data_IF_957317191513
#
_entry.id   IF_957317191513
#
_cell.length_a   1.000
_cell.length_b   1.000
_cell.length_c   1.000
_cell.angle_alpha   90.00
_cell.angle_beta   90.00
_cell.angle_gamma   90.00
#
_symmetry.space_group_name_H-M   'P 1'
#
loop_
_entity.id
_entity.type
_entity.pdbx_description
1 polymer ?
#
# COMPACT_ATOMS: atom_id res chain seq x y z
N UNK A 1 -8.78 -6.13 -26.04
CA UNK A 1 -8.86 -5.22 -27.33
C UNK A 1 -7.38 -5.35 -28.37
N UNK A 2 -7.04 -5.72 -29.10
CA UNK A 2 -6.15 -5.50 -29.81
C UNK A 2 -5.56 -3.68 -29.45
N UNK A 3 -4.29 -4.19 -29.72
CA UNK A 3 -3.52 -2.73 -29.37
C UNK A 3 -3.00 -2.35 -27.84
N UNK A 4 -3.47 -2.96 -27.37
CA UNK A 4 -3.45 -2.26 -25.83
C UNK A 4 -2.51 -2.84 -24.97
N UNK A 5 -0.88 -2.22 -24.87
CA UNK A 5 0.10 -2.35 -23.86
C UNK A 5 -0.32 -2.36 -22.24
N UNK A 6 -0.01 -3.33 -21.71
CA UNK A 6 0.21 -3.74 -20.82
C UNK A 6 1.26 -3.30 -19.58
N UNK A 7 1.26 -2.69 -18.90
CA UNK A 7 2.07 -2.05 -17.83
C UNK A 7 2.20 -3.37 -16.24
N UNK A 8 3.24 -3.73 -15.72
CA UNK A 8 3.28 -4.89 -14.89
C UNK A 8 4.73 -4.71 -14.05
N UNK A 9 4.64 -4.89 -12.74
CA UNK A 9 6.01 -4.80 -11.83
C UNK A 9 6.72 -5.68 -11.61
N UNK A 10 5.86 -7.09 -11.81
CA UNK A 10 6.21 -8.69 -12.41
C UNK A 10 7.68 -8.70 -12.85
N UNK A 11 8.16 -9.88 -12.19
CA UNK A 11 9.54 -10.07 -12.66
C UNK A 11 9.43 -11.23 -13.98
N UNK A 12 10.50 -11.49 -14.37
CA UNK A 12 9.93 -12.16 -15.73
C UNK A 12 9.63 -14.16 -15.48
N UNK A 13 10.08 -14.31 -14.02
CA UNK A 13 9.80 -15.13 -13.71
C UNK A 13 8.24 -15.30 -12.86
N UNK A 14 7.80 -14.62 -12.50
CA UNK A 14 6.38 -14.19 -11.65
C UNK A 14 5.97 -14.12 -12.74
N UNK A 15 5.99 -13.86 -14.08
CA UNK A 15 5.12 -13.30 -15.40
C UNK A 15 5.22 -14.97 -15.64
N UNK A 16 5.71 -15.36 -15.92
CA UNK A 16 5.80 -16.98 -16.38
C UNK A 16 4.53 -17.62 -15.22
N UNK A 17 5.03 -17.50 -14.17
CA UNK A 17 4.42 -18.03 -13.01
C UNK A 17 2.53 -18.00 -13.39
N UNK A 18 2.93 -17.02 -13.69
CA UNK A 18 1.28 -16.15 -13.94
C UNK A 18 0.73 -16.87 -14.98
N UNK A 19 1.30 -16.65 -16.23
CA UNK A 19 0.42 -17.56 -17.29
C UNK A 19 0.36 -18.78 -17.39
N UNK A 20 1.44 -19.76 -16.55
CA UNK A 20 1.07 -21.54 -16.29
C UNK A 20 -0.19 -21.45 -15.47
N UNK A 21 0.01 -20.46 -14.49
CA UNK A 21 -1.68 -20.72 -13.94
C UNK A 21 -2.40 -20.26 -14.19
N UNK A 22 -2.74 -19.43 -15.29
CA UNK A 22 -4.17 -18.84 -15.83
C UNK A 22 -4.60 -17.69 -15.95
N UNK A 23 -3.56 -16.91 -15.51
CA UNK A 23 -3.65 -15.80 -14.96
C UNK A 23 -2.86 -14.48 -16.26
N UNK A 24 -3.31 -13.89 -16.76
CA UNK A 24 -2.57 -12.82 -17.77
C UNK A 24 -2.40 -11.40 -16.89
N UNK A 25 -1.59 -10.61 -16.89
CA UNK A 25 -1.11 -9.12 -16.12
C UNK A 25 -2.16 -8.13 -17.47
N UNK A 26 -2.74 -7.00 -16.94
CA UNK A 26 -3.69 -6.20 -17.47
C UNK A 26 -2.80 -5.06 -17.49
N UNK A 27 -2.59 -4.89 -16.50
CA UNK A 27 -2.46 -3.28 -16.22
C UNK A 27 -1.28 -3.19 -14.52
N UNK A 28 -0.60 -1.94 -14.65
CA UNK A 28 0.32 -1.51 -12.78
C UNK A 28 -1.21 -0.74 -12.66
N UNK A 29 -1.28 -1.12 -11.29
CA UNK A 29 -1.93 -0.62 -10.30
C UNK A 29 -1.80 0.01 -8.81
N UNK A 30 -2.11 1.35 -8.50
CA UNK A 30 -1.19 1.88 -7.18
C UNK A 30 -2.18 2.25 -6.04
N UNK A 31 -2.12 2.28 -5.49
CA UNK A 31 -2.57 3.03 -3.96
C UNK A 31 -1.60 3.36 -2.68
N UNK A 32 -2.02 4.92 -2.59
CA UNK A 32 -1.44 5.66 -2.06
C UNK A 32 -2.22 6.85 -0.77
N UNK A 33 -2.12 6.98 0.08
CA UNK A 33 -2.48 7.71 1.05
C UNK A 33 -1.42 8.79 1.89
N UNK A 34 -1.41 9.40 2.74
CA UNK A 34 -1.20 10.31 3.45
C UNK A 34 -1.50 11.00 4.38
N UNK A 35 -1.44 11.05 5.92
CA UNK A 35 -1.84 11.41 7.19
C UNK A 35 -0.73 12.28 7.69
N UNK A 36 -0.71 13.33 8.36
CA UNK A 36 -0.33 14.06 8.87
C UNK A 36 -1.27 14.44 10.38
N UNK A 37 -0.37 14.21 11.49
CA UNK A 37 -0.93 14.57 13.00
C UNK A 37 0.49 15.83 13.40
N UNK A 38 -0.27 16.49 13.93
CA UNK A 38 0.52 17.11 14.94
C UNK A 38 0.55 17.06 16.54
N UNK A 39 1.68 17.19 17.14
CA UNK A 39 1.98 16.94 18.17
C UNK A 39 1.14 17.48 18.74
N UNK A 40 0.28 17.33 19.99
CA UNK A 40 -0.53 18.48 21.37
C UNK A 40 0.64 17.89 22.45
N UNK A 41 0.37 18.80 23.63
CA UNK A 41 1.13 19.31 24.44
C UNK A 41 0.82 18.01 25.58
N UNK A 42 -0.50 16.98 25.17
CA UNK A 42 0.12 15.60 25.55
C UNK A 42 0.96 14.42 25.08
N UNK A 43 0.88 14.58 24.09
CA UNK A 43 2.23 13.42 23.24
C UNK A 43 3.30 14.43 23.58
N UNK A 44 3.42 15.53 23.85
CA UNK A 44 4.98 15.80 24.30
C UNK A 44 5.38 15.10 25.37
N UNK A 45 4.10 15.30 26.57
CA UNK A 45 4.80 15.25 27.89
C UNK A 45 4.70 13.62 28.06
N UNK A 46 3.56 12.68 27.12
CA UNK A 46 4.09 10.71 26.83
C UNK A 46 5.18 10.45 26.32
N UNK A 47 6.31 11.73 25.44
CA UNK A 47 7.53 11.30 24.94
C UNK A 47 8.56 11.78 25.45
N UNK A 48 8.39 12.79 26.71
CA UNK A 48 9.53 12.67 27.56
C UNK A 48 10.52 12.00 28.01
N UNK A 49 11.68 12.00 28.38
CA UNK A 49 12.52 11.44 28.30
C UNK A 49 12.53 10.33 29.90
N UNK A 50 11.90 10.90 30.42
CA UNK A 50 11.59 9.81 31.62
C UNK A 50 10.39 9.18 31.75
N UNK A 51 9.56 9.26 30.03
CA UNK A 51 8.26 8.00 29.60
C UNK A 51 8.92 6.58 29.99
N UNK A 52 8.07 6.07 30.64
CA UNK A 52 8.37 4.64 29.89
C UNK A 52 7.90 4.37 27.93
N UNK A 53 8.50 3.49 27.71
CA UNK A 53 8.15 3.05 25.86
C UNK A 53 7.07 2.58 26.08
N UNK A 54 6.04 3.34 26.17
CA UNK A 54 4.65 2.89 25.95
C UNK A 54 4.34 3.60 24.10
N UNK A 55 3.60 2.62 23.41
CA UNK A 55 3.08 3.28 22.17
C UNK A 55 1.85 4.52 22.41
N UNK A 56 2.61 5.14 21.30
CA UNK A 56 1.45 6.76 21.67
C UNK A 56 0.48 6.19 21.10
N UNK A 57 -0.57 6.44 21.43
CA UNK A 57 -2.20 6.10 20.34
C UNK A 57 -2.29 6.39 19.22
N UNK A 58 -2.14 7.90 19.20
CA UNK A 58 -2.26 8.21 18.06
C UNK A 58 -1.78 8.49 17.05
N UNK A 59 -0.33 7.78 16.86
CA UNK A 59 0.32 7.30 16.00
C UNK A 59 0.40 6.24 14.94
N UNK A 60 -0.22 5.14 16.14
CA UNK A 60 -0.71 4.05 15.39
C UNK A 60 -2.06 3.61 14.71
N UNK A 61 -2.92 4.70 15.21
CA UNK A 61 -3.93 4.95 14.86
C UNK A 61 -3.81 5.85 13.54
N UNK A 62 -2.98 6.89 12.89
CA UNK A 62 -2.15 7.69 11.90
C UNK A 62 -1.57 6.24 10.81
N UNK A 63 -1.15 5.31 11.31
CA UNK A 63 -0.77 4.83 10.10
C UNK A 63 -1.23 3.78 10.03
N UNK A 64 -2.57 3.26 10.91
CA UNK A 64 -3.88 2.43 10.70
C UNK A 64 -4.65 2.50 9.38
N UNK A 65 -4.75 4.42 10.10
CA UNK A 65 -5.66 4.96 9.01
C UNK A 65 -5.19 5.39 7.56
N UNK A 66 -3.57 5.70 7.30
CA UNK A 66 -2.87 6.12 6.21
C UNK A 66 -2.83 4.45 5.40
N UNK A 67 -2.82 3.17 6.21
CA UNK A 67 -2.90 1.83 5.49
C UNK A 67 -3.53 1.47 4.74
N UNK A 68 -5.03 1.71 5.84
CA UNK A 68 -6.71 1.50 5.02
C UNK A 68 -6.66 2.29 4.28
N UNK A 69 -6.32 3.64 4.28
CA UNK A 69 -6.88 4.47 2.85
C UNK A 69 -5.86 3.76 1.83
N UNK A 70 -4.79 4.00 1.41
CA UNK A 70 -3.63 3.27 0.60
C UNK A 70 -4.35 1.77 0.02
N UNK A 71 -4.84 1.00 0.81
CA UNK A 71 -5.29 0.24 0.38
C UNK A 71 -6.82 0.40 -0.11
N UNK A 72 -7.63 1.29 0.38
CA UNK A 72 -8.92 1.41 -0.61
C UNK A 72 -8.88 1.49 -1.98
N UNK A 73 -7.87 3.12 -1.91
CA UNK A 73 -7.28 3.62 -3.25
C UNK A 73 -6.89 2.68 -4.18
N UNK A 74 -6.12 1.45 -3.49
CA UNK A 74 -5.34 0.44 -4.47
C UNK A 74 -6.05 -0.51 -5.07
N UNK A 75 -7.61 -0.80 -4.32
CA UNK A 75 -8.55 -1.89 -4.62
C UNK A 75 -9.79 -1.32 -5.71
N UNK A 76 -9.84 0.40 -5.28
CA UNK A 76 -10.26 1.37 -6.27
C UNK A 76 -9.62 1.14 -8.23
N UNK A 77 -8.43 1.39 -8.03
CA UNK A 77 -7.74 1.40 -8.67
C UNK A 77 -7.37 0.26 -9.50
N UNK A 78 -7.24 -1.27 -8.73
CA UNK A 78 -7.44 -2.51 -9.36
C UNK A 78 -8.87 -2.89 -10.15
N UNK A 79 -9.98 -1.94 -9.40
CA UNK A 79 -11.44 -2.38 -10.20
C UNK A 79 -11.76 -1.61 -11.36
N UNK A 80 -11.25 -0.38 -11.57
CA UNK A 80 -11.07 0.52 -12.43
C UNK A 80 -10.45 -0.28 -13.60
N UNK A 81 -9.52 -1.53 -13.86
CA UNK A 81 -8.92 -2.02 -14.92
C UNK A 81 -9.76 -3.39 -15.40
N UNK A 82 -11.23 -3.52 -14.76
CA UNK A 82 -11.80 -4.71 -15.16
C UNK A 82 -11.38 -5.85 -14.42
N UNK A 83 -9.89 -6.42 -14.25
CA UNK A 83 -9.70 -7.29 -13.58
C UNK A 83 -10.08 -8.11 -12.47
N UNK A 84 -9.60 -9.41 -12.82
CA UNK A 84 -10.55 -10.50 -11.36
C UNK A 84 -9.38 -10.51 -10.53
N UNK A 85 -8.36 -9.73 -10.42
CA UNK A 85 -7.38 -10.16 -9.06
C UNK A 85 -6.23 -8.99 -9.17
N UNK A 86 -5.50 -9.28 -8.17
CA UNK A 86 -4.10 -8.64 -8.52
C UNK A 86 -2.97 -9.15 -7.63
N UNK A 87 -1.88 -8.76 -8.09
CA UNK A 87 -0.47 -9.25 -6.91
C UNK A 87 0.13 -7.90 -6.60
N UNK A 88 0.15 -8.31 -5.63
CA UNK A 88 1.14 -7.52 -4.56
C UNK A 88 2.47 -7.29 -5.17
N UNK A 89 2.85 -6.44 -5.72
CA UNK A 89 4.16 -6.41 -5.65
C UNK A 89 5.02 -5.57 -4.73
N UNK A 90 4.90 -4.51 -4.27
CA UNK A 90 5.20 -4.08 -2.99
C UNK A 90 4.74 -2.77 -2.38
N UNK A 91 5.14 -2.39 -0.73
CA UNK A 91 4.06 -2.28 0.27
C UNK A 91 5.34 -1.34 1.18
N UNK A 92 5.55 0.42 0.79
CA UNK A 92 6.26 1.43 1.14
C UNK A 92 5.35 2.04 2.03
N UNK A 93 5.94 2.21 3.22
CA UNK A 93 5.57 3.52 4.90
C UNK A 93 6.70 3.68 5.31
N UNK A 94 6.33 5.18 5.20
CA UNK A 94 7.60 6.18 5.57
C UNK A 94 6.96 7.02 6.45
N UNK A 95 7.54 6.79 7.86
CA UNK A 95 7.26 8.15 8.82
C UNK A 95 8.47 9.00 8.69
N UNK A 96 7.97 10.53 8.78
CA UNK A 96 8.75 11.45 8.63
C UNK A 96 8.00 12.36 9.67
N UNK A 97 9.24 13.23 10.37
CA UNK A 97 9.01 14.03 11.42
C UNK A 97 9.52 15.99 10.57
N UNK A 98 8.15 16.34 10.51
CA UNK A 98 8.54 17.90 9.53
C UNK A 98 7.99 19.22 10.85
N UNK A 99 8.76 20.23 10.79
CA UNK A 99 8.42 20.91 11.74
C UNK A 99 7.35 21.77 11.44
N UNK A 100 6.74 22.50 12.50
CA UNK A 100 5.81 22.97 12.09
C UNK A 100 5.84 24.49 11.91
N UNK A 101 5.14 24.85 10.37
CA UNK A 101 5.68 26.42 10.15
C UNK A 101 4.86 27.50 11.15
N UNK A 102 4.10 26.84 11.88
CA UNK A 102 3.13 27.99 12.68
C UNK A 102 4.08 28.01 14.60
N UNK A 103 4.60 27.21 14.71
CA UNK A 103 5.24 27.21 16.09
C UNK A 103 6.62 26.32 16.08
N UNK A 104 7.65 26.65 16.31
CA UNK A 104 8.91 26.59 15.97
C UNK A 104 9.30 24.89 17.67
N UNK A 105 8.64 25.06 18.05
CA UNK A 105 9.04 23.54 19.16
C UNK A 105 7.74 22.69 18.84
N UNK A 106 6.89 22.80 18.13
CA UNK A 106 5.97 21.45 17.91
C UNK A 106 6.50 21.02 16.29
N UNK A 107 6.15 19.55 16.18
CA UNK A 107 6.19 18.61 15.20
C UNK A 107 5.43 17.88 14.36
N UNK A 108 5.18 17.80 13.57
CA UNK A 108 3.77 16.99 12.64
C UNK A 108 4.41 16.22 12.08
N UNK A 109 4.10 15.10 12.66
CA UNK A 109 4.51 13.28 12.07
C UNK A 109 3.67 13.18 10.66
N UNK A 110 4.37 12.73 9.77
CA UNK A 110 3.85 12.68 8.17
C UNK A 110 3.75 10.94 8.30
N UNK A 111 2.67 10.51 7.68
CA UNK A 111 3.12 9.05 7.16
C UNK A 111 2.32 8.85 6.29
N UNK A 112 3.34 8.39 5.15
CA UNK A 112 2.90 8.37 3.93
C UNK A 112 3.17 6.27 3.56
N UNK A 113 1.61 5.96 3.06
CA UNK A 113 1.65 4.66 2.77
C UNK A 113 1.57 4.63 1.32
N UNK A 114 2.52 3.89 0.63
CA UNK A 114 2.35 3.07 -1.17
C UNK A 114 2.02 2.19 -1.53
N UNK A 115 1.29 1.83 -1.92
CA UNK A 115 1.23 -0.36 -2.27
C UNK A 115 1.10 -0.24 -3.74
N UNK A 116 1.45 -0.89 -4.62
CA UNK A 116 2.10 -1.08 -6.06
C UNK A 116 2.10 -2.39 -5.84
N UNK A 117 1.48 -2.52 -7.37
CA UNK A 117 0.90 -3.66 -8.17
C UNK A 117 0.42 -4.14 -9.09
N UNK A 118 0.21 -5.46 -9.70
CA UNK A 118 -0.13 -5.72 -11.11
C UNK A 118 -1.47 -6.18 -11.13
N UNK A 119 -2.82 -5.90 -11.51
CA UNK A 119 -3.93 -6.38 -11.87
C UNK A 119 -3.86 -7.42 -12.85
N UNK A 120 -4.06 -8.18 -12.41
CA UNK A 120 -4.56 -9.44 -13.39
C UNK A 120 -5.82 -9.95 -13.73
N UNK A 121 -5.84 -10.90 -15.19
CA UNK A 121 -6.88 -11.22 -15.37
C UNK A 121 -7.09 -12.98 -15.32
N UNK A 122 -8.09 -13.76 -15.24
CA UNK A 122 -8.35 -14.85 -15.35
C UNK A 122 -8.63 -15.60 -16.77
N UNK A 123 -7.94 -16.29 -17.61
CA UNK A 123 -7.90 -16.48 -18.90
C UNK A 123 -8.43 -18.21 -19.04
N UNK A 124 -7.81 -18.53 -17.78
CA UNK A 124 -8.07 -20.27 -17.86
C UNK A 124 -8.52 -20.62 -16.06
N UNK A 125 -9.32 -21.83 -15.95
CA UNK A 125 -9.26 -21.77 -14.21
C UNK A 125 -7.70 -22.79 -14.23
N UNK A 126 -6.78 -22.27 -13.31
CA UNK A 126 -6.13 -23.10 -12.61
C UNK A 126 -6.58 -24.12 -11.29
N UNK A 127 -5.88 -25.28 -11.55
CA UNK A 127 -5.50 -26.45 -10.58
C UNK A 127 -5.07 -26.23 -9.46
N UNK A 128 -4.04 -25.05 -9.47
CA UNK A 128 -3.42 -24.57 -8.22
C UNK A 128 -2.75 -23.44 -8.09
N UNK A 129 -2.62 -22.51 -7.77
CA UNK A 129 -1.91 -21.18 -7.77
C UNK A 129 -0.81 -21.23 -7.33
N UNK A 130 0.06 -20.16 -8.13
CA UNK A 130 1.90 -20.15 -7.80
C UNK A 130 1.87 -19.78 -6.09
N UNK A 131 2.88 -20.89 -6.23
CA UNK A 131 3.11 -20.90 -4.25
C UNK A 131 4.10 -19.92 -4.01
N UNK A 132 4.52 -19.03 -4.92
CA UNK A 132 5.10 -17.70 -4.75
C UNK A 132 4.65 -16.44 -4.98
N UNK A 133 3.36 -16.21 -5.18
CA UNK A 133 2.31 -14.74 -5.29
C UNK A 133 1.26 -15.40 -4.87
N UNK A 134 1.03 -14.06 -4.06
CA UNK A 134 -0.21 -13.75 -3.23
C UNK A 134 -0.73 -12.91 -4.19
N UNK A 135 -1.99 -13.82 -4.67
CA UNK A 135 -3.01 -13.07 -5.23
C UNK A 135 -4.64 -12.91 -4.91
N UNK A 136 -4.60 -11.56 -4.39
CA UNK A 136 -6.16 -11.00 -3.99
C UNK A 136 -6.95 -11.41 -5.00
N UNK A 137 -7.87 -12.06 -5.20
CA UNK A 137 -9.35 -12.12 -5.73
C UNK A 137 -10.07 -10.59 -5.29
N UNK A 138 -10.74 -10.46 -6.86
CA UNK A 138 -11.71 -8.55 -6.43
C UNK A 138 -13.13 -9.41 -5.99
#
# INVERSE_FOLDING_TARGET
>A
RPGRVFLSHLSGQDFAKLIETGWVPVDLVMGASVGVRHDDWRTTFTTGAFAPAQEVPGWTELVSLTRHEARAHFLTDTARTGADGVVVSDVDLRVRERECSYNDKQHDHVVETTILGTAIAEFRTAHHPPSSLTIMRL
#
